data_IF_577407172726
#
_entry.id   IF_577407172726
#
_cell.length_a   1.000
_cell.length_b   1.000
_cell.length_c   1.000
_cell.angle_alpha   90.00
_cell.angle_beta   90.00
_cell.angle_gamma   90.00
#
_symmetry.space_group_name_H-M   'P 1'
#
loop_
_entity.id
_entity.type
_entity.pdbx_description
1 polymer ?
#
# COMPACT_ATOMS: atom_id res chain seq x y z
N UNK A 1 3.39 -2.20 5.62
CA UNK A 1 3.61 -3.90 5.57
C UNK A 1 3.98 -4.21 7.22
N UNK A 2 2.69 -4.67 7.82
CA UNK A 2 2.78 -4.81 9.24
C UNK A 2 3.18 -6.04 9.09
N UNK A 3 4.50 -6.78 9.78
CA UNK A 3 4.91 -8.61 10.29
C UNK A 3 4.29 -8.78 11.39
N UNK A 4 3.97 -10.22 11.29
CA UNK A 4 3.86 -10.64 12.23
C UNK A 4 5.02 -11.29 13.57
N UNK A 5 4.61 -10.82 15.27
CA UNK A 5 5.27 -12.07 15.64
C UNK A 5 4.56 -12.33 16.27
N UNK A 6 4.89 -13.47 17.66
CA UNK A 6 3.85 -14.08 18.58
C UNK A 6 3.55 -13.28 19.75
N UNK A 7 3.84 -12.07 19.73
CA UNK A 7 3.64 -11.15 21.14
C UNK A 7 2.27 -10.51 20.60
N UNK A 8 1.59 -10.06 19.31
CA UNK A 8 0.62 -9.59 19.10
C UNK A 8 -0.57 -9.94 19.16
N UNK A 9 -0.90 -10.68 19.86
CA UNK A 9 -2.36 -11.07 20.56
C UNK A 9 -3.00 -11.56 19.97
N UNK A 10 -2.94 -12.67 18.60
CA UNK A 10 -4.04 -13.23 17.54
C UNK A 10 -3.70 -12.10 16.42
N UNK A 11 -3.00 -11.67 16.05
CA UNK A 11 -3.31 -10.11 14.87
C UNK A 11 -2.90 -11.05 13.94
N UNK A 12 -3.36 -11.56 12.68
CA UNK A 12 -2.69 -11.59 11.82
C UNK A 12 -1.99 -10.36 10.75
N UNK A 13 -0.56 -10.64 10.20
CA UNK A 13 -0.41 -9.30 8.98
C UNK A 13 -0.32 -9.44 7.75
N UNK A 14 -0.66 -8.75 7.22
CA UNK A 14 -0.49 -9.23 5.75
C UNK A 14 0.88 -8.58 4.88
N UNK A 15 1.50 -9.54 4.61
CA UNK A 15 2.78 -9.33 4.02
C UNK A 15 2.42 -8.61 2.35
N UNK A 16 1.45 -9.68 1.33
CA UNK A 16 1.33 -9.35 0.44
C UNK A 16 -0.11 -9.82 0.39
N UNK A 17 -0.66 -9.27 -0.84
CA UNK A 17 -1.91 -9.29 -1.32
C UNK A 17 -2.85 -8.39 -0.38
N UNK A 18 -2.49 -7.02 0.06
CA UNK A 18 -3.31 -5.58 0.57
C UNK A 18 -4.08 -5.37 -0.66
N UNK A 19 -3.67 -5.09 -1.72
CA UNK A 19 -4.30 -4.07 -2.22
C UNK A 19 -5.46 -5.35 -3.29
N UNK A 20 -4.89 -6.83 -3.26
CA UNK A 20 -6.03 -7.87 -3.59
C UNK A 20 -7.18 -8.04 -2.54
N UNK A 21 -6.63 -7.74 -1.44
CA UNK A 21 -7.45 -8.15 -0.22
C UNK A 21 -9.04 -6.57 -0.45
N UNK A 22 -7.87 -5.17 -0.37
CA UNK A 22 -8.41 -4.69 -0.30
C UNK A 22 -10.12 -4.23 -1.67
N UNK A 23 -9.42 -4.70 -2.61
CA UNK A 23 -10.10 -5.10 -3.99
C UNK A 23 -11.38 -5.84 -3.63
N UNK A 24 -11.00 -7.16 -3.28
CA UNK A 24 -12.36 -7.88 -2.90
C UNK A 24 -13.54 -7.35 -1.63
N UNK A 25 -12.64 -6.47 -0.36
CA UNK A 25 -13.46 -6.05 -0.01
C UNK A 25 -14.51 -4.73 -0.47
N UNK A 26 -13.95 -4.43 -1.76
CA UNK A 26 -14.74 -3.32 -2.07
C UNK A 26 -15.83 -4.06 -3.39
N UNK A 27 -15.56 -4.87 -3.86
CA UNK A 27 -16.57 -6.23 -4.60
C UNK A 27 -17.42 -6.15 -3.50
N UNK A 28 -17.05 -6.95 -2.46
CA UNK A 28 -18.07 -7.29 -1.19
C UNK A 28 -18.96 -5.99 -0.92
N UNK A 29 -18.70 -5.19 -0.55
CA UNK A 29 -19.23 -3.82 -0.07
C UNK A 29 -20.49 -3.86 -1.81
N UNK A 30 -20.17 -3.50 -2.64
CA UNK A 30 -20.93 -3.63 -3.92
C UNK A 30 -22.37 -4.66 -3.64
N UNK A 31 -21.35 -6.10 -3.57
CA UNK A 31 -22.44 -7.19 -3.70
C UNK A 31 -23.28 -6.92 -2.38
N UNK A 32 -22.93 -6.61 -1.32
CA UNK A 32 -23.65 -6.22 0.34
C UNK A 32 -25.11 -4.95 -0.36
N UNK A 33 -24.49 -4.11 -0.89
CA UNK A 33 -25.30 -3.10 -1.58
C UNK A 33 -26.77 -3.55 -2.45
N UNK A 34 -26.18 -4.81 -3.60
CA UNK A 34 -26.90 -4.62 -4.51
C UNK A 34 -27.85 -5.76 -3.69
N UNK A 35 -27.45 -6.80 -3.14
CA UNK A 35 -28.43 -7.68 -2.31
C UNK A 35 -29.61 -7.64 -1.59
N UNK A 36 -28.91 -6.07 -0.79
CA UNK A 36 -29.47 -5.54 0.17
C UNK A 36 -30.89 -4.98 -0.40
N UNK A 37 -30.29 -4.17 -1.60
CA UNK A 37 -31.25 -3.57 -2.61
C UNK A 37 -32.20 -4.07 -3.24
N UNK A 38 -31.79 -5.52 -3.47
CA UNK A 38 -32.87 -6.74 -4.18
C UNK A 38 -33.17 -7.77 -3.34
N UNK A 39 -33.34 -7.52 -1.90
CA UNK A 39 -33.77 -8.42 -1.08
C UNK A 39 -33.54 -9.99 -0.84
N UNK A 40 -32.28 -9.76 -1.21
CA UNK A 40 -31.30 -11.31 -1.11
C UNK A 40 -30.78 -11.22 0.39
N UNK A 41 -31.58 -12.29 0.92
CA UNK A 41 -31.13 -12.74 2.49
C UNK A 41 -29.02 -12.66 2.33
N UNK A 42 -29.09 -13.15 1.64
CA UNK A 42 -26.91 -13.09 1.50
C UNK A 42 -26.42 -12.33 1.69
N UNK A 43 -27.13 -11.00 1.83
CA UNK A 43 -26.69 -9.69 2.39
C UNK A 43 -26.30 -9.68 3.70
N UNK A 44 -26.50 -10.37 4.49
CA UNK A 44 -26.37 -10.80 6.23
C UNK A 44 -24.99 -11.39 6.19
N UNK A 45 -24.96 -12.30 5.20
CA UNK A 45 -23.43 -13.02 5.15
C UNK A 45 -22.68 -12.28 5.00
N UNK A 46 -22.57 -11.42 3.73
CA UNK A 46 -21.71 -10.81 3.28
C UNK A 46 -21.32 -9.57 4.12
N UNK A 47 -22.44 -8.95 4.91
CA UNK A 47 -22.04 -8.08 6.11
C UNK A 47 -20.99 -8.98 6.87
N UNK A 48 -21.11 -10.21 7.67
CA UNK A 48 -20.29 -10.65 8.17
C UNK A 48 -18.87 -11.06 7.89
N UNK A 49 -18.79 -10.97 6.59
CA UNK A 49 -17.21 -10.98 6.43
C UNK A 49 -16.84 -9.83 5.92
N UNK A 50 -17.37 -8.46 5.70
CA UNK A 50 -16.70 -7.05 5.79
C UNK A 50 -16.14 -6.44 7.08
N UNK A 51 -17.36 -6.96 8.02
CA UNK A 51 -17.44 -6.09 9.57
C UNK A 51 -18.07 -7.11 10.16
N UNK A 52 -17.68 -6.58 11.94
CA UNK A 52 -17.95 -7.07 12.61
C UNK A 52 -18.25 -5.91 13.76
N UNK A 53 -19.64 -6.14 14.92
CA UNK A 53 -19.72 -5.22 15.37
C UNK A 53 -19.61 -5.31 17.28
N UNK A 54 -18.51 -4.26 17.71
CA UNK A 54 -18.56 -4.40 19.21
C UNK A 54 -19.35 -4.44 20.17
N UNK A 55 -19.09 -4.33 21.63
CA UNK A 55 -19.60 -4.29 22.57
C UNK A 55 -20.76 -3.25 22.72
N UNK A 56 -20.51 -2.01 22.20
CA UNK A 56 -21.11 -0.84 21.45
C UNK A 56 -21.78 -0.35 20.90
N UNK A 57 -21.97 -1.54 19.74
CA UNK A 57 -22.53 -1.09 18.20
C UNK A 57 -21.81 -0.46 17.23
N UNK A 58 -20.18 -0.16 17.61
CA UNK A 58 -19.62 0.14 16.41
C UNK A 58 -19.17 -0.69 15.64
N UNK A 59 -19.12 -0.30 14.24
CA UNK A 59 -18.85 -1.07 13.18
C UNK A 59 -17.07 -1.01 13.32
N UNK A 60 -16.80 -2.45 13.11
CA UNK A 60 -15.35 -2.83 13.14
C UNK A 60 -15.02 -3.57 11.87
N UNK A 61 -13.99 -2.79 10.92
CA UNK A 61 -14.00 -3.41 9.50
C UNK A 61 -12.93 -4.39 9.12
N UNK A 62 -13.61 -5.42 9.47
CA UNK A 62 -11.99 -6.44 9.32
C UNK A 62 -10.63 -6.53 8.35
N UNK A 63 -11.10 -5.58 7.41
CA UNK A 63 -9.79 -4.95 6.39
C UNK A 63 -10.00 -3.35 6.94
N UNK A 64 -9.35 -3.07 7.91
CA UNK A 64 -9.50 -1.74 8.45
C UNK A 64 -8.01 -1.17 8.96
N UNK A 65 -7.65 -0.30 7.53
CA UNK A 65 -6.12 0.26 8.33
C UNK A 65 -6.79 1.62 8.73
N UNK A 66 -6.38 2.32 9.68
CA UNK A 66 -6.61 3.67 10.13
C UNK A 66 -7.07 4.82 9.18
N UNK A 67 -6.28 4.50 8.16
CA UNK A 67 -6.69 6.11 6.92
C UNK A 67 -7.39 5.32 6.25
N UNK A 68 -7.44 4.07 5.90
CA UNK A 68 -8.66 3.69 5.19
C UNK A 68 -9.94 3.58 5.43
N UNK A 69 -10.43 3.04 7.07
CA UNK A 69 -11.36 2.83 7.76
C UNK A 69 -12.21 3.61 7.15
N UNK A 70 -12.15 5.27 7.31
CA UNK A 70 -13.25 6.14 6.78
C UNK A 70 -13.51 6.14 5.83
N UNK A 71 -12.75 5.49 4.53
CA UNK A 71 -13.63 5.11 3.54
C UNK A 71 -14.19 4.08 2.58
N UNK A 72 -13.82 2.85 3.94
CA UNK A 72 -14.87 1.93 3.73
C UNK A 72 -16.31 1.91 4.65
N UNK A 73 -16.52 3.15 5.48
CA UNK A 73 -17.29 3.14 6.73
C UNK A 73 -18.21 4.09 5.72
N UNK A 74 -17.22 5.16 4.48
CA UNK A 74 -19.10 5.73 3.75
C UNK A 74 -19.55 5.24 2.50
N UNK A 75 -18.26 4.41 2.20
CA UNK A 75 -18.92 3.46 1.11
C UNK A 75 -19.95 2.19 1.67
N UNK A 76 -19.86 1.98 2.67
CA UNK A 76 -20.98 1.12 3.64
C UNK A 76 -21.73 1.37 4.10
N UNK A 77 -22.13 2.91 4.42
CA UNK A 77 -23.05 3.67 5.40
C UNK A 77 -23.94 4.34 3.54
N UNK A 78 -22.91 4.12 2.11
CA UNK A 78 -23.98 4.56 1.04
C UNK A 78 -23.70 6.21 0.78
N UNK A 79 -23.20 6.70 2.09
CA UNK A 79 -22.56 8.44 1.64
C UNK A 79 -21.75 8.66 0.76
N UNK A 80 -22.63 8.62 -0.54
CA UNK A 80 -21.14 9.09 -1.78
C UNK A 80 -20.68 10.24 -1.93
N UNK A 81 -21.13 11.31 -0.97
CA UNK A 81 -20.77 12.64 -0.85
C UNK A 81 -19.53 13.35 -0.58
N UNK A 82 -18.70 12.51 -1.30
CA UNK A 82 -17.48 12.45 -0.74
C UNK A 82 -16.64 13.52 -1.14
N UNK A 83 -16.57 13.76 -2.39
CA UNK A 83 -15.78 14.34 -3.34
C UNK A 83 -15.12 15.64 -3.03
N UNK A 84 -15.23 16.31 -2.24
CA UNK A 84 -14.62 17.18 -1.77
C UNK A 84 -14.03 17.82 -0.67
N UNK A 85 -13.23 16.04 -0.07
CA UNK A 85 -12.82 16.06 0.97
C UNK A 85 -10.94 15.90 0.67
N UNK A 86 -10.27 16.77 0.68
CA UNK A 86 -8.47 16.30 0.45
C UNK A 86 -8.34 15.01 0.97
N UNK A 87 -7.96 13.76 0.37
CA UNK A 87 -7.84 12.50 1.06
C UNK A 87 -6.33 11.64 0.79
N UNK A 88 -5.66 11.22 1.10
CA UNK A 88 -4.71 10.24 0.74
C UNK A 88 -4.44 9.99 -0.93
N UNK A 89 -3.54 9.69 -1.28
CA UNK A 89 -3.80 8.66 -2.46
C UNK A 89 -4.09 7.72 -2.75
N UNK A 90 -4.22 6.58 -1.51
CA UNK A 90 -4.70 5.32 -0.92
C UNK A 90 -6.02 5.42 -1.27
N UNK A 91 -6.79 6.72 -0.33
CA UNK A 91 -8.29 6.92 0.05
C UNK A 91 -8.73 7.57 -1.56
N UNK A 92 -8.29 8.19 -2.34
CA UNK A 92 -9.08 8.42 -3.73
C UNK A 92 -8.79 7.20 -4.70
N UNK A 93 -7.85 7.03 -4.76
CA UNK A 93 -8.01 4.92 -5.69
C UNK A 93 -8.39 4.48 -5.23
N UNK A 94 -9.03 4.03 -3.99
CA UNK A 94 -10.18 2.89 -3.86
C UNK A 94 -11.54 3.54 -3.90
N UNK A 95 -11.62 5.12 -3.73
CA UNK A 95 -13.08 5.17 -4.29
C UNK A 95 -13.36 5.01 -5.65
N UNK A 96 -11.81 5.40 -6.30
CA UNK A 96 -12.39 5.32 -7.68
C UNK A 96 -12.33 4.03 -8.34
N UNK A 97 -11.69 2.99 -7.20
CA UNK A 97 -11.81 1.39 -8.43
C UNK A 97 -13.32 1.17 -7.55
N UNK A 98 -13.63 1.59 -6.05
CA UNK A 98 -15.15 1.23 -5.76
C UNK A 98 -16.37 1.97 -7.05
N UNK A 99 -15.98 2.89 -7.37
CA UNK A 99 -16.98 3.73 -8.21
C UNK A 99 -16.83 2.80 -9.74
N UNK A 100 -15.62 2.48 -9.81
CA UNK A 100 -15.72 1.49 -11.33
C UNK A 100 -16.25 0.28 -11.21
N UNK A 101 -15.84 -0.32 -9.75
CA UNK A 101 -16.54 -1.55 -9.69
C UNK A 101 -18.14 -1.97 -9.69
N UNK A 102 -18.78 -0.21 -9.23
CA UNK A 102 -20.23 -0.19 -8.89
C UNK A 102 -20.58 -0.17 -10.39
N UNK A 103 -20.21 0.86 -11.53
CA UNK A 103 -20.51 0.95 -12.61
C UNK A 103 -20.75 -0.26 -13.55
N UNK A 104 -19.90 -1.07 -13.66
CA UNK A 104 -20.14 -2.28 -14.16
C UNK A 104 -20.94 -3.53 -13.49
N UNK A 105 -20.71 -3.81 -12.03
CA UNK A 105 -21.73 -4.76 -11.37
C UNK A 105 -23.13 -3.97 -11.72
N UNK A 106 -23.34 -2.83 -11.81
CA UNK A 106 -25.05 -2.27 -11.69
C UNK A 106 -25.55 -2.87 -13.31
N UNK A 107 -24.86 -2.52 -14.12
CA UNK A 107 -24.99 -3.17 -15.01
C UNK A 107 -25.13 -4.79 -15.99
N UNK A 108 -24.58 -5.31 -15.08
CA UNK A 108 -24.12 -6.84 -14.89
C UNK A 108 -25.45 -7.70 -13.91
N UNK A 109 -25.29 -6.98 -13.00
CA UNK A 109 -26.65 -7.30 -11.92
C UNK A 109 -27.90 -6.97 -11.66
N UNK A 110 -28.18 -6.54 -13.29
CA UNK A 110 -29.83 -6.17 -13.07
C UNK A 110 -30.85 -6.54 -12.42
N UNK A 111 -30.40 -8.28 -12.58
CA UNK A 111 -32.00 -9.03 -12.32
C UNK A 111 -31.03 -9.96 -10.67
N UNK A 112 -31.73 -10.07 -9.92
CA UNK A 112 -31.59 -10.94 -8.77
C UNK A 112 -30.96 -12.49 -8.98
N UNK A 113 -31.24 -12.96 -9.67
CA UNK A 113 -31.42 -14.25 -10.54
C UNK A 113 -29.29 -14.13 -10.73
N UNK A 114 -28.80 -13.50 -11.64
CA UNK A 114 -28.14 -13.13 -12.27
C UNK A 114 -26.56 -12.69 -11.06
N UNK A 115 -27.08 -11.97 -9.61
CA UNK A 115 -26.70 -11.57 -9.10
C UNK A 115 -25.98 -12.29 -8.13
N UNK A 116 -27.29 -13.29 -7.60
CA UNK A 116 -27.18 -14.73 -6.87
C UNK A 116 -26.34 -15.66 -7.17
N UNK A 117 -26.29 -15.92 -8.75
CA UNK A 117 -25.01 -17.14 -9.35
C UNK A 117 -23.72 -16.64 -9.06
N UNK A 118 -23.61 -15.17 -9.24
CA UNK A 118 -22.45 -14.39 -9.47
C UNK A 118 -21.67 -15.25 -7.63
N UNK A 119 -22.89 -15.05 -6.66
CA UNK A 119 -22.30 -14.72 -5.43
C UNK A 119 -22.13 -16.02 -4.75
N UNK A 120 -22.76 -17.20 -5.59
CA UNK A 120 -22.63 -18.38 -5.27
C UNK A 120 -20.67 -19.28 -5.98
N UNK A 121 -20.82 -18.40 -7.16
CA UNK A 121 -19.64 -18.71 -7.73
C UNK A 121 -18.31 -18.04 -7.32
N UNK A 122 -18.93 -16.88 -6.57
CA UNK A 122 -17.49 -16.02 -6.12
C UNK A 122 -17.09 -16.88 -4.58
N UNK A 123 -18.39 -17.50 -4.01
CA UNK A 123 -17.91 -18.37 -2.63
C UNK A 123 -17.77 -19.63 -2.29
N UNK A 124 -18.21 -20.40 -3.38
CA UNK A 124 -17.79 -21.90 -3.50
C UNK A 124 -16.82 -22.15 -4.44
N UNK A 125 -16.33 -21.71 -5.26
CA UNK A 125 -15.65 -21.92 -6.87
C UNK A 125 -14.50 -21.09 -6.87
N UNK A 126 -14.08 -19.73 -5.78
CA UNK A 126 -12.88 -18.66 -5.89
C UNK A 126 -12.49 -19.41 -4.48
N UNK A 127 -10.74 -20.20 -4.53
CA UNK A 127 -9.85 -20.58 -4.05
C UNK A 127 -9.37 -19.45 -3.61
N UNK A 128 -8.86 -18.83 -2.56
CA UNK A 128 -7.53 -18.03 -2.24
C UNK A 128 -6.57 -18.88 -1.38
N UNK A 129 -5.08 -18.63 -1.84
CA UNK A 129 -3.84 -19.69 -1.04
C UNK A 129 -3.76 -18.63 0.01
N UNK A 130 -3.51 -19.13 0.95
CA UNK A 130 -2.96 -18.24 2.39
C UNK A 130 -1.63 -19.35 2.54
N UNK A 131 -0.55 -18.21 2.84
CA UNK A 131 0.93 -18.92 2.90
C UNK A 131 1.28 -18.04 4.29
N UNK A 132 1.21 -18.49 4.75
CA UNK A 132 2.12 -18.14 6.65
C UNK A 132 3.48 -18.45 6.41
N UNK A 133 4.03 -17.42 6.74
CA UNK A 133 5.17 -17.10 6.90
C UNK A 133 5.26 -16.88 8.36
N UNK A 134 5.90 -17.86 8.89
CA UNK A 134 6.53 -17.99 10.96
C UNK A 134 7.42 -16.98 10.90
N UNK A 135 9.02 -17.44 10.42
CA UNK A 135 10.01 -16.43 10.62
C UNK A 135 9.88 -15.11 9.64
N UNK A 136 10.41 -14.02 10.75
CA UNK A 136 10.62 -12.72 10.27
C UNK A 136 11.42 -12.47 9.12
N UNK A 137 12.49 -13.12 9.40
CA UNK A 137 13.93 -13.50 8.51
C UNK A 137 13.64 -13.61 6.94
N UNK A 138 12.34 -14.97 6.50
CA UNK A 138 11.99 -15.04 5.50
C UNK A 138 11.23 -13.96 4.67
N UNK A 139 10.34 -12.89 5.61
CA UNK A 139 9.82 -12.25 4.99
C UNK A 139 10.13 -11.41 3.92
N UNK A 140 10.97 -11.07 3.71
CA UNK A 140 11.59 -10.25 2.93
C UNK A 140 12.01 -11.32 1.81
N UNK A 141 12.57 -12.23 1.77
CA UNK A 141 12.69 -13.26 0.74
C UNK A 141 11.28 -13.72 0.10
N UNK A 142 10.55 -13.87 0.64
CA UNK A 142 9.22 -14.40 0.09
C UNK A 142 8.53 -13.40 -0.29
N UNK A 143 8.54 -12.02 0.06
CA UNK A 143 7.75 -10.71 -0.63
C UNK A 143 8.63 -10.36 -2.11
N UNK A 144 10.07 -10.94 -2.26
CA UNK A 144 10.52 -10.61 -3.71
C UNK A 144 10.38 -11.61 -4.45
N UNK A 145 10.21 -12.94 -3.81
CA UNK A 145 9.94 -14.09 -4.96
C UNK A 145 8.41 -14.13 -5.47
N UNK A 146 7.85 -13.90 -4.36
CA UNK A 146 5.80 -13.60 -4.62
C UNK A 146 5.92 -12.37 -6.29
N UNK A 147 6.46 -11.28 -5.58
CA UNK A 147 6.26 -9.98 -6.38
C UNK A 147 6.90 -9.96 -7.96
N UNK A 148 8.02 -11.05 -7.91
CA UNK A 148 8.51 -11.18 -9.33
C UNK A 148 7.41 -12.24 -9.95
N UNK A 149 6.31 -12.43 -9.80
CA UNK A 149 5.38 -13.59 -10.54
C UNK A 149 3.72 -12.73 -10.60
N UNK A 150 3.75 -11.10 -10.32
CA UNK A 150 2.71 -10.36 -10.34
C UNK A 150 2.75 -8.68 -11.32
N UNK A 151 2.35 -7.63 -10.83
CA UNK A 151 2.48 -6.73 -11.69
C UNK A 151 3.99 -6.69 -10.34
N UNK A 152 5.42 -5.95 -10.95
CA UNK A 152 6.21 -5.87 -9.85
C UNK A 152 5.87 -4.54 -8.78
N UNK A 153 6.22 -4.42 -8.08
CA UNK A 153 6.57 -4.02 -6.72
C UNK A 153 7.36 -2.59 -7.47
N UNK A 154 7.16 -1.34 -7.35
CA UNK A 154 8.06 -0.22 -7.87
C UNK A 154 9.50 0.24 -6.60
N UNK A 155 10.59 0.52 -7.16
CA UNK A 155 11.43 0.15 -6.91
C UNK A 155 11.65 1.33 -5.17
N UNK A 156 10.78 2.04 -5.25
CA UNK A 156 10.76 3.00 -4.08
C UNK A 156 9.92 2.26 -3.20
N UNK A 157 8.61 1.53 -3.29
CA UNK A 157 8.47 0.71 -2.67
C UNK A 157 9.07 -0.37 -1.84
N UNK A 158 9.87 -1.29 -2.58
CA UNK A 158 10.90 -2.00 -2.50
C UNK A 158 12.04 -1.16 -1.12
N UNK A 159 12.40 -0.55 -1.64
CA UNK A 159 12.83 0.47 -0.41
C UNK A 159 12.26 0.92 0.97
N UNK A 160 11.51 1.23 0.79
CA UNK A 160 10.26 1.71 1.66
C UNK A 160 10.57 0.19 2.77
N UNK A 161 10.02 -1.16 2.38
CA UNK A 161 10.26 -2.33 2.65
C UNK A 161 11.37 -2.74 3.56
N UNK A 162 12.64 -2.34 3.11
CA UNK A 162 14.12 -2.65 3.02
C UNK A 162 14.04 -2.31 4.22
N UNK A 163 13.59 -0.56 4.54
CA UNK A 163 14.49 0.56 5.29
C UNK A 163 13.43 0.21 6.81
N UNK A 164 12.46 0.69 6.44
CA UNK A 164 11.28 0.55 8.01
C UNK A 164 11.46 -0.61 8.50
N UNK A 165 11.06 -1.76 7.43
CA UNK A 165 11.23 -3.01 8.12
C UNK A 165 11.74 -3.46 9.11
N UNK A 166 13.22 -2.85 9.46
CA UNK A 166 13.98 -3.25 10.16
C UNK A 166 13.75 -1.98 11.25
N UNK A 167 12.74 -1.30 11.13
CA UNK A 167 12.83 -0.12 12.77
C UNK A 167 11.42 -1.08 13.37
N UNK A 168 11.99 -0.67 14.91
CA UNK A 168 11.38 -1.23 15.51
C UNK A 168 9.74 -0.88 15.85
N UNK A 169 8.74 -2.20 15.82
CA UNK A 169 7.33 -1.48 15.55
C UNK A 169 6.51 -0.60 16.20
N UNK A 170 7.14 -0.43 17.79
CA UNK A 170 6.98 0.51 18.73
C UNK A 170 6.39 1.81 18.05
N UNK A 171 7.79 2.49 17.22
CA UNK A 171 8.31 3.52 16.53
C UNK A 171 8.16 3.94 14.92
N UNK A 172 7.56 2.47 14.44
CA UNK A 172 7.59 2.25 13.09
C UNK A 172 6.52 3.31 12.03
N UNK A 173 5.69 3.16 13.15
CA UNK A 173 4.39 4.21 12.94
C UNK A 173 4.96 5.37 11.95
N UNK A 174 5.43 6.13 12.85
CA UNK A 174 6.04 7.43 13.06
C UNK A 174 7.11 7.80 11.86
N UNK A 175 7.57 6.60 11.39
CA UNK A 175 8.72 6.47 10.03
C UNK A 175 8.03 6.37 8.83
N UNK A 176 6.75 5.36 8.66
CA UNK A 176 6.24 5.42 8.04
C UNK A 176 5.27 6.34 7.29
N UNK A 177 4.63 7.67 8.49
CA UNK A 177 3.75 8.57 8.04
C UNK A 177 4.69 9.78 7.61
N UNK A 178 6.13 9.91 7.98
CA UNK A 178 6.77 10.77 7.41
C UNK A 178 7.44 10.07 5.92
N UNK A 179 7.41 8.64 5.57
CA UNK A 179 7.84 8.41 4.59
C UNK A 179 6.49 8.69 3.58
N UNK A 180 5.63 8.03 3.80
CA UNK A 180 4.06 8.50 2.45
C UNK A 180 3.76 10.05 2.34
N UNK A 181 4.27 10.59 3.88
CA UNK A 181 3.95 11.89 3.57
C UNK A 181 5.11 13.28 2.50
N UNK A 182 6.37 12.45 2.58
CA UNK A 182 6.94 12.87 1.52
C UNK A 182 6.97 11.68 0.25
N UNK A 183 6.55 11.21 -0.13
CA UNK A 183 5.97 10.34 -1.33
C UNK A 183 4.76 11.28 -1.88
N UNK A 184 3.70 11.55 -0.78
CA UNK A 184 2.82 12.48 -1.06
C UNK A 184 3.13 13.66 -1.52
N UNK A 185 4.48 14.66 -0.88
CA UNK A 185 4.48 15.60 -1.52
C UNK A 185 5.24 15.52 -2.77
N UNK A 186 6.44 14.84 -3.23
CA UNK A 186 6.66 13.98 -4.47
C UNK A 186 5.79 14.10 -6.05
N UNK A 187 4.51 13.26 -5.05
CA UNK A 187 3.70 13.03 -6.42
C UNK A 187 2.91 13.72 -6.64
N UNK A 188 2.53 14.66 -5.94
CA UNK A 188 1.33 16.30 -5.65
C UNK A 188 1.62 16.96 -6.81
N UNK A 189 3.31 17.31 -6.40
CA UNK A 189 3.75 18.14 -8.28
C UNK A 189 3.41 17.91 -9.91
N UNK A 190 2.91 16.49 -9.59
CA UNK A 190 3.37 15.89 -11.25
C UNK A 190 1.92 16.17 -11.78
N UNK A 191 0.85 16.22 -10.48
CA UNK A 191 -0.37 16.58 -11.32
C UNK A 191 -0.85 17.79 -12.59
N UNK A 192 0.10 17.76 -13.27
CA UNK A 192 -0.36 19.03 -14.45
C UNK A 192 -1.26 18.38 -15.21
N UNK A 193 -1.65 17.25 -15.65
CA UNK A 193 -2.53 16.19 -15.90
C UNK A 193 -2.98 15.08 -15.93
N UNK A 194 -3.42 15.23 -14.56
CA UNK A 194 -4.53 14.41 -14.02
C UNK A 194 -3.85 12.77 -14.07
N UNK A 195 -2.74 12.40 -14.05
CA UNK A 195 -1.73 11.32 -14.35
C UNK A 195 -0.90 11.25 -12.79
N UNK A 196 -0.99 10.52 -12.07
CA UNK A 196 0.27 10.04 -10.92
C UNK A 196 1.10 9.49 -12.18
N UNK A 197 2.37 10.45 -12.43
CA UNK A 197 3.62 9.38 -12.71
C UNK A 197 4.59 8.95 -11.70
N UNK A 198 3.83 7.56 -11.72
CA UNK A 198 4.37 6.80 -10.42
C UNK A 198 6.60 6.75 -10.40
N UNK A 199 6.42 6.69 -11.54
CA UNK A 199 7.77 6.72 -12.48
C UNK A 199 8.68 8.43 -11.74
N UNK A 200 8.24 9.27 -11.49
CA UNK A 200 8.73 10.57 -10.83
C UNK A 200 9.20 10.28 -9.43
N UNK A 201 8.51 9.04 -8.95
CA UNK A 201 9.50 9.02 -7.09
C UNK A 201 10.42 8.50 -7.15
N UNK A 202 10.86 7.05 -8.51
CA UNK A 202 12.01 6.21 -8.59
C UNK A 202 12.46 6.88 -9.33
N UNK A 203 12.35 8.43 -10.42
CA UNK A 203 13.53 9.32 -9.70
C UNK A 203 13.84 10.31 -9.63
N UNK A 204 13.29 10.36 -8.71
CA UNK A 204 13.72 11.37 -7.39
C UNK A 204 14.46 10.42 -6.57
N UNK A 205 13.91 8.95 -6.12
CA UNK A 205 15.10 8.44 -5.50
C UNK A 205 16.57 8.24 -6.40
N UNK A 206 16.39 7.62 -7.40
CA UNK A 206 17.59 7.58 -8.39
C UNK A 206 18.85 8.71 -8.33
N UNK A 207 17.84 10.47 -8.43
CA UNK A 207 19.13 11.39 -7.96
C UNK A 207 19.31 11.87 -7.47
N UNK A 208 18.55 11.53 -5.76
CA UNK A 208 19.49 11.93 -4.73
C UNK A 208 20.50 10.90 -4.91
N UNK A 209 20.58 9.56 -4.50
CA UNK A 209 21.53 8.97 -4.72
C UNK A 209 22.75 9.00 -5.22
N UNK A 210 22.34 9.25 -6.88
CA UNK A 210 23.60 9.75 -7.75
C UNK A 210 23.87 10.76 -7.40
N UNK A 211 22.77 12.16 -6.89
CA UNK A 211 23.90 13.47 -6.88
C UNK A 211 25.04 13.38 -5.74
N UNK A 212 24.21 12.42 -4.42
CA UNK A 212 24.86 11.96 -3.36
C UNK A 212 26.46 10.91 -3.18
N UNK A 213 26.03 10.02 -3.89
CA UNK A 213 27.03 9.05 -3.60
C UNK A 213 27.47 8.27 -4.72
N UNK A 214 27.43 9.02 -6.22
CA UNK A 214 28.09 8.61 -7.34
C UNK A 214 29.07 9.29 -7.84
N UNK A 215 30.30 8.53 -7.60
CA UNK A 215 32.23 9.33 -8.37
C UNK A 215 32.40 8.60 -9.68
N UNK A 216 31.52 7.50 -9.56
CA UNK A 216 32.51 6.91 -11.13
C UNK A 216 30.91 6.64 -12.14
N UNK A 217 31.06 6.56 -13.38
CA UNK A 217 29.83 5.95 -14.46
C UNK A 217 29.41 4.88 -13.97
N UNK A 218 30.04 3.92 -13.62
CA UNK A 218 29.52 2.58 -13.02
C UNK A 218 28.58 2.51 -11.83
N UNK A 219 29.08 3.63 -10.79
CA UNK A 219 27.55 4.14 -9.52
C UNK A 219 26.64 4.68 -10.06
N UNK A 220 26.98 5.44 -10.84
CA UNK A 220 25.75 6.47 -11.39
C UNK A 220 24.68 5.39 -12.94
N UNK A 221 25.68 4.44 -12.97
CA UNK A 221 24.40 3.20 -13.68
C UNK A 221 23.92 2.15 -12.39
N UNK A 222 24.27 1.74 -11.89
CA UNK A 222 23.72 0.57 -10.59
C UNK A 222 22.66 1.58 -9.67
N UNK A 223 22.66 3.34 -10.14
CA UNK A 223 21.38 4.14 -8.98
C UNK A 223 20.72 4.46 -10.28
N UNK A 224 20.31 3.46 -11.03
CA UNK A 224 19.07 3.31 -12.43
C UNK A 224 17.59 3.23 -11.15
N UNK A 225 16.60 3.96 -11.76
CA UNK A 225 14.97 3.74 -11.34
C UNK A 225 15.10 2.17 -10.77
N UNK A 226 15.51 1.50 -11.62
CA UNK A 226 14.73 0.61 -11.49
C UNK A 226 15.79 -0.43 -10.55
N UNK A 227 16.81 -0.36 -10.56
CA UNK A 227 18.06 -1.27 -9.52
C UNK A 227 18.49 -0.71 -8.57
N UNK A 228 18.43 0.73 -8.37
CA UNK A 228 19.07 1.88 -7.17
C UNK A 228 18.75 1.02 -5.68
N UNK A 229 17.50 0.53 -5.48
CA UNK A 229 16.76 -0.20 -4.60
C UNK A 229 17.63 -1.63 -3.35
N UNK A 230 18.48 -1.94 -4.96
CA UNK A 230 19.18 -3.06 -4.97
C UNK A 230 20.77 -2.81 -4.54
N UNK A 231 21.05 -1.59 -5.18
CA UNK A 231 22.82 -1.54 -4.93
C UNK A 231 22.99 -0.30 -4.22
N UNK A 232 22.21 -0.13 -3.53
CA UNK A 232 22.66 0.81 -1.96
C UNK A 232 23.06 -0.25 -1.18
N UNK A 233 22.83 -1.28 -0.86
CA UNK A 233 23.25 -2.26 0.13
C UNK A 233 24.36 -3.26 -0.41
N UNK A 234 25.11 -3.08 -1.57
CA UNK A 234 26.08 -3.82 -1.99
C UNK A 234 27.39 -3.08 -2.03
N UNK A 235 28.33 -3.86 -1.76
CA UNK A 235 29.54 -3.09 -2.48
C UNK A 235 29.93 -1.67 -2.16
N UNK A 236 30.25 -0.88 -2.86
CA UNK A 236 31.12 0.27 -2.01
C UNK A 236 29.88 1.41 -2.26
N UNK A 237 29.11 1.19 -2.75
CA UNK A 237 27.71 1.94 -2.84
C UNK A 237 27.04 1.97 -0.87
N UNK A 238 26.90 0.87 -0.77
CA UNK A 238 26.39 0.82 0.63
C UNK A 238 27.77 1.58 1.67
N UNK A 239 29.11 1.06 1.39
CA UNK A 239 29.92 1.37 2.41
C UNK A 239 29.89 2.99 2.58
N UNK A 240 29.43 3.39 1.75
CA UNK A 240 29.44 5.10 1.31
C UNK A 240 27.68 5.36 2.16
N UNK A 241 26.40 4.77 1.75
CA UNK A 241 25.54 4.97 1.92
C UNK A 241 25.30 4.65 3.56
N UNK A 242 25.70 3.60 4.28
CA UNK A 242 26.07 3.14 5.54
C UNK A 242 24.57 2.76 5.87
N UNK A 243 23.53 1.93 4.98
CA UNK A 243 22.45 1.59 5.48
C UNK A 243 22.22 0.31 6.24
N UNK A 244 23.79 -0.56 5.17
CA UNK A 244 23.86 -2.43 6.15
C UNK A 244 25.22 -2.03 6.46
N UNK A 245 25.23 -2.78 7.96
CA UNK A 245 26.80 -3.47 8.34
C UNK A 245 26.67 -4.61 8.29
N UNK A 246 27.82 -5.43 8.79
CA UNK A 246 28.23 -6.69 8.63
C UNK A 246 27.25 -7.58 9.57
N UNK A 247 26.64 -6.90 10.47
CA UNK A 247 25.43 -7.88 11.57
C UNK A 247 24.14 -7.10 11.18
N UNK A 248 23.78 -6.43 10.00
CA UNK A 248 22.33 -6.36 9.52
C UNK A 248 22.29 -4.97 9.19
N UNK A 249 21.68 -4.08 9.86
CA UNK A 249 21.04 -2.58 8.81
C UNK A 249 21.46 -2.26 9.99
N UNK A 250 22.22 -0.63 9.94
CA UNK A 250 21.66 0.61 10.84
C UNK A 250 20.62 1.20 10.90
N UNK A 251 19.61 1.03 11.94
CA UNK A 251 19.08 1.42 12.49
C UNK A 251 18.69 2.87 12.34
N UNK A 252 19.34 3.66 13.28
CA UNK A 252 19.82 4.81 13.73
C UNK A 252 20.24 5.54 12.70
N UNK A 253 20.99 5.07 11.77
CA UNK A 253 21.36 5.93 10.34
C UNK A 253 20.28 5.73 9.11
N UNK A 254 18.83 4.98 9.39
CA UNK A 254 17.96 4.94 8.56
C UNK A 254 16.70 5.56 9.22
N UNK A 255 16.52 5.56 10.59
CA UNK A 255 15.89 6.52 11.09
C UNK A 255 15.86 8.44 10.40
N UNK A 256 17.43 8.22 11.01
CA UNK A 256 18.07 9.71 10.30
C UNK A 256 17.60 10.17 8.84
N UNK A 257 18.31 9.22 8.10
CA UNK A 257 17.57 9.21 6.86
C UNK A 257 15.93 9.46 6.41
N UNK A 258 15.23 8.58 6.70
CA UNK A 258 13.92 8.97 6.55
C UNK A 258 13.67 10.70 7.47
N UNK A 259 13.57 10.62 8.60
CA UNK A 259 12.89 12.28 9.24
C UNK A 259 13.90 13.08 8.54
N UNK A 260 15.73 13.47 8.07
CA UNK A 260 15.61 14.44 7.04
C UNK A 260 16.34 14.24 6.40
N UNK A 261 17.11 13.46 5.64
CA UNK A 261 17.14 13.57 4.10
C UNK A 261 16.01 13.48 3.45
N UNK A 262 15.56 12.41 3.76
CA UNK A 262 14.35 12.45 2.81
C UNK A 262 13.13 13.30 2.99
N UNK A 263 12.79 13.68 3.99
CA UNK A 263 11.70 14.82 4.34
C UNK A 263 12.45 16.44 3.60
N UNK A 264 13.83 16.71 3.93
CA UNK A 264 14.24 17.92 3.06
C UNK A 264 14.70 17.68 1.84
N UNK A 265 14.81 16.67 1.30
CA UNK A 265 15.22 16.28 -0.59
C UNK A 265 13.73 16.49 -0.60
N UNK A 266 12.91 15.40 -0.61
CA UNK A 266 11.36 15.46 -1.08
C UNK A 266 11.05 17.17 -1.21
N UNK A 267 11.05 17.96 -0.26
CA UNK A 267 11.03 19.68 -0.54
C UNK A 267 11.61 19.74 -0.86
N UNK A 268 12.67 20.07 -1.40
CA UNK A 268 13.66 21.10 -2.23
C UNK A 268 13.29 20.05 -3.59
N UNK A 269 13.16 19.11 -4.14
CA UNK A 269 12.34 18.65 -5.55
C UNK A 269 10.87 18.83 -5.64
N UNK A 270 10.46 19.19 -4.88
CA UNK A 270 9.11 19.44 -5.12
C UNK A 270 9.41 21.02 -5.46
N UNK A 271 9.77 21.99 -4.64
CA UNK A 271 9.77 23.21 -4.92
C UNK A 271 10.52 23.14 -6.12
N UNK A 272 11.47 22.70 -6.60
CA UNK A 272 12.25 22.93 -7.79
C UNK A 272 11.34 22.61 -9.22
N UNK A 273 10.31 21.57 -8.90
CA UNK A 273 9.22 21.44 -9.58
C UNK A 273 8.25 22.18 -10.22
N UNK A 274 7.74 23.23 -8.73
CA UNK A 274 7.00 24.11 -9.36
C UNK A 274 7.42 25.39 -9.88
N UNK A 275 9.11 25.16 -9.87
CA UNK A 275 9.74 26.56 -10.44
C UNK A 275 9.94 25.97 -12.05
N UNK A 276 9.75 25.45 -12.66
CA UNK A 276 9.94 24.72 -14.21
C UNK A 276 8.32 24.19 -14.93
#
# INVERSE_FOLDING_TARGET
>A
NNFMTNEDRGKTYIVDGQQRLTTLTLVLLKLYHLSKTQNLPTYKYIEEMICSTDRRGNILFKMGFEDRAEVLKDIFDNSLDYINVPKSISQINMYNNYKYISDKFDKKFSTTHKLDLFIEFLFERILLIEIQIKEQNDVAMVFEVINDRGIPLKSYEILKGKLIGHIDRTVNNDYISIWDKAIDDIAKETEKENSYKEEDIDEFFSFYFRAKYSETDNQYKDLETNVYHKSIFIGKLNEKIGFKKENGYDINHIKKFISNDLKYFANVYRDYAKSN
#
